data_IF_153019771908
#
_entry.id   IF_153019771908
#
_cell.length_a   1.000
_cell.length_b   1.000
_cell.length_c   1.000
_cell.angle_alpha   90.00
_cell.angle_beta   90.00
_cell.angle_gamma   90.00
#
_symmetry.space_group_name_H-M   'P 1'
#
loop_
_entity.id
_entity.type
_entity.pdbx_description
1 polymer ?
#
# COMPACT_ATOMS: atom_id res chain seq x y z
N UNK A 1 24.52 4.58 -19.65
CA UNK A 1 25.11 4.83 -18.37
C UNK A 1 25.63 3.43 -18.27
N UNK A 2 26.41 2.62 -17.47
CA UNK A 2 26.52 1.74 -17.10
C UNK A 2 26.06 1.53 -15.36
N UNK A 3 25.11 0.11 -14.94
CA UNK A 3 25.03 -0.10 -13.46
C UNK A 3 26.30 1.22 -12.56
N UNK A 4 26.92 0.77 -12.53
CA UNK A 4 27.78 1.69 -11.52
C UNK A 4 28.05 3.28 -11.65
N UNK A 5 27.85 3.83 -13.26
CA UNK A 5 27.95 5.59 -13.14
C UNK A 5 25.84 5.62 -12.60
N UNK A 6 24.98 4.64 -12.76
CA UNK A 6 23.66 5.14 -12.26
C UNK A 6 23.09 5.09 -10.68
N UNK A 7 23.98 3.68 -10.47
CA UNK A 7 24.20 3.78 -8.75
C UNK A 7 25.20 5.14 -8.33
N UNK A 8 26.17 5.46 -8.40
CA UNK A 8 26.80 6.70 -8.17
C UNK A 8 25.76 7.98 -8.50
N UNK A 9 25.36 8.19 -9.55
CA UNK A 9 24.74 9.57 -9.61
C UNK A 9 22.81 9.53 -9.00
N UNK A 10 22.80 7.80 -8.53
CA UNK A 10 21.31 8.19 -6.69
C UNK A 10 22.59 8.48 -6.05
N UNK A 11 23.26 7.99 -5.55
CA UNK A 11 24.30 8.30 -4.45
C UNK A 11 23.85 9.86 -4.58
N UNK A 12 24.70 10.32 -5.39
CA UNK A 12 25.13 12.19 -5.66
C UNK A 12 23.74 12.76 -4.98
N UNK A 13 22.13 12.48 -5.95
CA UNK A 13 21.30 12.57 -5.92
C UNK A 13 20.65 12.85 -4.05
N UNK A 14 20.96 11.52 -3.70
CA UNK A 14 20.52 11.44 -2.18
C UNK A 14 21.20 12.59 -1.19
N UNK A 15 22.88 12.62 -1.37
CA UNK A 15 23.68 13.01 -0.60
C UNK A 15 23.33 14.42 -0.36
N UNK A 16 22.45 15.44 -1.59
CA UNK A 16 22.05 16.74 -2.15
C UNK A 16 20.91 16.81 -1.54
N UNK A 17 19.76 15.65 -1.37
CA UNK A 17 18.53 15.92 -1.08
C UNK A 17 18.32 16.44 0.51
N UNK A 18 17.87 17.54 0.73
CA UNK A 18 16.86 17.45 1.91
C UNK A 18 15.87 16.99 2.55
N UNK A 19 14.84 16.52 1.22
CA UNK A 19 13.56 16.43 2.05
C UNK A 19 13.68 15.01 0.80
N UNK A 20 13.48 14.16 1.29
CA UNK A 20 13.38 12.63 0.36
C UNK A 20 11.59 12.25 0.91
N UNK A 21 11.01 11.63 -0.31
CA UNK A 21 9.86 10.99 0.07
C UNK A 21 9.55 9.73 -1.11
N UNK A 22 9.27 8.61 -0.64
CA UNK A 22 9.22 7.54 -1.08
C UNK A 22 7.75 7.03 -1.97
N UNK A 23 7.70 6.86 -2.90
CA UNK A 23 6.54 6.13 -3.75
C UNK A 23 6.60 4.62 -3.86
N UNK A 24 5.77 3.92 -3.10
CA UNK A 24 6.30 2.45 -3.25
C UNK A 24 4.79 1.65 -3.96
N UNK A 25 5.48 0.82 -4.75
CA UNK A 25 4.60 -0.05 -5.50
C UNK A 25 4.34 -1.59 -5.35
N UNK A 26 3.89 -2.59 -5.58
CA UNK A 26 3.74 -4.37 -5.53
C UNK A 26 5.09 -4.50 -5.75
N UNK A 27 5.62 -3.75 -6.82
CA UNK A 27 7.38 -4.39 -7.18
C UNK A 27 8.42 -4.46 -5.77
N UNK A 28 8.22 -3.43 -4.68
CA UNK A 28 8.94 -3.36 -3.88
C UNK A 28 8.89 -4.47 -2.79
N UNK A 29 7.83 -5.29 -3.07
CA UNK A 29 7.34 -6.56 -1.85
C UNK A 29 7.94 -7.81 -2.19
N UNK A 30 8.27 -8.15 -3.64
CA UNK A 30 8.08 -9.29 -4.63
C UNK A 30 9.29 -10.06 -3.67
N UNK A 31 10.43 -9.70 -3.12
CA UNK A 31 11.65 -10.41 -2.72
C UNK A 31 11.57 -10.87 -1.51
N UNK A 32 9.59 -10.38 -1.30
CA UNK A 32 9.30 -10.57 0.54
C UNK A 32 8.51 -11.85 0.47
N UNK A 33 8.19 -12.34 -1.35
CA UNK A 33 7.52 -13.52 -1.37
C UNK A 33 5.84 -12.87 -1.88
N UNK A 34 5.61 -11.26 -1.61
CA UNK A 34 4.26 -11.21 -2.10
C UNK A 34 4.49 -10.68 -3.88
N UNK A 35 3.29 -11.68 -4.60
CA UNK A 35 3.48 -11.54 -6.15
C UNK A 35 2.83 -9.49 -6.11
N UNK A 36 3.50 -9.55 -7.38
CA UNK A 36 2.61 -8.03 -7.95
C UNK A 36 1.62 -8.49 -8.47
N UNK A 37 0.67 -7.44 -8.92
CA UNK A 37 -0.66 -7.38 -9.31
C UNK A 37 -0.89 -7.63 -11.00
N UNK A 38 0.11 -7.42 -11.57
CA UNK A 38 -0.11 -6.81 -13.49
C UNK A 38 1.01 -7.50 -13.61
N UNK A 39 2.45 -7.96 -13.02
CA UNK A 39 3.54 -8.18 -13.82
C UNK A 39 2.94 -9.70 -14.56
N UNK A 40 4.64 -10.26 -14.74
CA UNK A 40 3.88 -11.10 -15.76
C UNK A 40 2.88 -12.70 -14.73
N UNK A 41 3.13 -12.43 -13.69
CA UNK A 41 2.49 -13.75 -12.54
C UNK A 41 1.44 -12.82 -11.93
N UNK A 42 1.15 -11.61 -12.22
CA UNK A 42 0.74 -10.85 -11.01
C UNK A 42 -1.06 -11.33 -11.24
N UNK A 43 -1.17 -10.83 -9.88
CA UNK A 43 -2.64 -11.79 -8.93
C UNK A 43 -3.79 -11.49 -9.65
N UNK A 44 -4.03 -10.53 -10.66
CA UNK A 44 -5.18 -10.18 -11.16
C UNK A 44 -5.11 -10.65 -13.19
N UNK A 45 -4.28 -11.79 -13.17
CA UNK A 45 -4.36 -12.92 -13.95
C UNK A 45 -5.12 -13.75 -13.34
N UNK A 46 -5.22 -14.08 -12.51
CA UNK A 46 -6.23 -15.32 -12.01
C UNK A 46 -7.45 -14.80 -11.19
N UNK A 47 -7.08 -13.88 -10.24
CA UNK A 47 -8.18 -13.34 -9.44
C UNK A 47 -8.88 -12.09 -9.88
N UNK A 48 -10.33 -11.70 -10.54
CA UNK A 48 -10.42 -10.15 -10.83
C UNK A 48 -11.09 -10.12 -9.43
N UNK A 49 -10.38 -8.33 -8.99
CA UNK A 49 -10.89 -7.73 -7.85
C UNK A 49 -12.42 -7.87 -8.30
N UNK A 50 -12.89 -7.81 -6.60
CA UNK A 50 -14.14 -7.19 -5.98
C UNK A 50 -14.42 -5.93 -6.04
N UNK A 51 -15.44 -5.82 -7.04
CA UNK A 51 -15.86 -3.90 -7.01
C UNK A 51 -16.22 -3.51 -5.55
N UNK A 52 -16.26 -2.05 -5.42
CA UNK A 52 -16.81 -1.76 -3.83
C UNK A 52 -18.07 -2.00 -3.93
N UNK A 53 -19.15 -1.39 -5.17
CA UNK A 53 -20.71 -1.61 -5.45
C UNK A 53 -21.61 -2.69 -4.73
N UNK A 54 -20.22 -3.71 -5.68
CA UNK A 54 -20.53 -5.50 -5.57
C UNK A 54 -20.52 -5.85 -4.16
N UNK A 55 -19.58 -5.29 -3.15
CA UNK A 55 -19.36 -6.00 -1.50
C UNK A 55 -20.71 -5.24 -1.02
N UNK A 56 -20.45 -3.86 -1.22
CA UNK A 56 -22.03 -3.64 -0.62
C UNK A 56 -23.22 -3.24 -0.84
N UNK A 57 -23.67 -3.94 -2.04
CA UNK A 57 -25.26 -4.08 -2.80
C UNK A 57 -25.15 -5.74 -2.39
N UNK A 58 -24.55 -6.77 -2.01
CA UNK A 58 -24.37 -8.02 -2.55
C UNK A 58 -23.73 -8.65 -1.21
N UNK A 59 -24.73 -9.75 -0.55
CA UNK A 59 -23.87 -10.58 0.53
C UNK A 59 -23.64 -11.79 0.06
N UNK A 60 -23.50 -12.42 -1.33
CA UNK A 60 -22.70 -12.81 -1.36
C UNK A 60 -21.41 -12.56 -2.23
N UNK A 61 -21.49 -11.63 -2.26
CA UNK A 61 -19.83 -10.74 -2.54
C UNK A 61 -19.00 -10.70 -1.45
N UNK A 62 -20.03 -10.01 -0.56
CA UNK A 62 -19.37 -10.05 0.82
C UNK A 62 -18.77 -11.60 1.04
N UNK A 63 -19.83 -12.51 1.24
CA UNK A 63 -19.28 -13.69 1.65
C UNK A 63 -17.66 -14.19 0.74
N UNK A 64 -17.73 -13.57 -0.54
CA UNK A 64 -16.94 -14.40 -1.21
C UNK A 64 -15.34 -13.37 -0.92
N UNK A 65 -15.63 -12.40 -0.72
CA UNK A 65 -14.65 -11.48 0.06
C UNK A 65 -14.02 -12.13 1.43
N UNK A 66 -14.82 -12.41 2.41
CA UNK A 66 -14.39 -12.82 3.21
C UNK A 66 -13.70 -14.28 3.56
N UNK A 67 -14.71 -15.02 2.47
CA UNK A 67 -14.29 -16.19 1.96
C UNK A 67 -12.42 -15.91 1.03
N UNK A 68 -12.28 -15.24 0.46
CA UNK A 68 -10.63 -15.05 -0.32
C UNK A 68 -9.74 -14.94 0.90
N UNK A 69 -10.41 -13.71 2.04
CA UNK A 69 -9.66 -12.86 2.79
C UNK A 69 -8.73 -14.20 3.64
N UNK A 70 -9.62 -15.79 4.33
CA UNK A 70 -9.89 -16.17 4.90
C UNK A 70 -9.13 -18.08 4.61
N UNK A 71 -9.73 -18.36 3.51
CA UNK A 71 -9.38 -19.27 2.81
C UNK A 71 -7.72 -19.41 2.24
N UNK A 72 -6.72 -20.31 2.78
CA UNK A 72 -5.70 -20.24 2.35
C UNK A 72 -4.71 -19.32 3.15
N UNK A 73 -3.29 -20.05 3.10
CA UNK A 73 -1.94 -19.16 3.46
C UNK A 73 -2.08 -17.47 2.59
N UNK A 74 -2.39 -16.84 3.42
CA UNK A 74 -2.65 -15.56 3.20
C UNK A 74 -0.85 -15.36 2.99
N UNK A 75 -0.08 -15.21 1.81
CA UNK A 75 1.31 -15.23 1.63
C UNK A 75 1.59 -13.50 1.94
N UNK A 76 1.22 -12.55 2.28
CA UNK A 76 1.31 -11.19 3.20
C UNK A 76 1.01 -11.35 4.67
N UNK A 77 0.28 -12.02 4.97
CA UNK A 77 0.23 -12.06 6.50
C UNK A 77 1.74 -13.09 7.13
N UNK A 78 2.34 -13.89 6.26
CA UNK A 78 3.84 -14.21 6.64
C UNK A 78 5.01 -13.90 5.99
N UNK A 79 4.20 -12.51 5.31
CA UNK A 79 5.76 -11.94 4.62
C UNK A 79 6.40 -10.62 5.60
N UNK A 80 7.43 -11.10 5.59
CA UNK A 80 8.84 -10.12 5.99
C UNK A 80 9.58 -9.26 5.53
N UNK A 81 10.35 -7.75 6.05
CA UNK A 81 10.26 -6.89 5.02
C UNK A 81 11.52 -7.60 4.56
N UNK A 82 12.11 -7.08 3.40
CA UNK A 82 12.93 -7.41 2.48
C UNK A 82 14.55 -6.01 3.14
N UNK A 83 15.47 -6.05 1.92
CA UNK A 83 16.60 -5.01 2.02
C UNK A 83 15.80 -3.53 1.77
N UNK A 84 14.78 -3.97 0.68
CA UNK A 84 14.29 -2.46 0.18
C UNK A 84 13.51 -1.42 1.16
N UNK A 85 12.57 -2.30 2.08
CA UNK A 85 11.95 -1.93 3.36
C UNK A 85 12.76 -1.37 4.02
N UNK A 86 13.67 -1.92 4.78
CA UNK A 86 15.20 -1.17 5.48
C UNK A 86 15.74 -0.55 4.85
N UNK A 87 15.91 0.04 3.82
CA UNK A 87 17.05 0.81 3.10
C UNK A 87 15.93 2.31 3.48
N UNK A 88 14.70 1.75 3.23
CA UNK A 88 13.77 2.99 3.10
C UNK A 88 13.34 3.41 4.86
N UNK A 89 13.24 2.68 5.90
CA UNK A 89 13.43 2.41 7.35
C UNK A 89 14.60 3.64 8.02
N UNK A 90 15.62 3.11 7.37
CA UNK A 90 17.12 3.90 7.44
C UNK A 90 16.99 4.95 7.35
N UNK A 91 16.50 6.02 5.69
CA UNK A 91 16.46 7.10 5.38
C UNK A 91 15.71 7.84 6.54
N UNK A 92 14.29 7.64 7.06
CA UNK A 92 13.20 8.02 7.82
C UNK A 92 13.72 7.90 8.81
N UNK A 93 14.60 7.01 9.55
CA UNK A 93 15.37 7.13 11.11
C UNK A 93 16.63 8.45 10.93
N UNK A 94 17.54 8.37 9.60
CA UNK A 94 18.51 9.13 9.52
C UNK A 94 18.27 10.75 9.11
N UNK A 95 16.68 11.01 9.31
CA UNK A 95 16.35 12.05 8.87
C UNK A 95 16.27 12.34 7.58
N UNK A 96 17.03 11.85 6.76
CA UNK A 96 16.78 12.05 5.15
C UNK A 96 15.30 11.76 4.45
N UNK A 97 14.43 10.98 5.25
CA UNK A 97 13.09 10.82 4.38
C UNK A 97 12.25 11.38 4.89
N UNK A 98 11.16 11.78 4.65
CA UNK A 98 9.74 12.16 5.91
C UNK A 98 9.04 11.39 5.46
N UNK A 99 8.72 10.86 4.58
CA UNK A 99 6.91 10.10 4.04
C UNK A 99 7.96 9.57 3.17
N UNK A 100 6.59 7.63 3.22
CA UNK A 100 6.63 6.97 2.69
C UNK A 100 5.18 6.93 2.23
N UNK A 101 5.18 7.02 0.84
CA UNK A 101 3.45 6.85 0.31
C UNK A 101 3.44 5.90 -0.62
N UNK A 102 2.76 4.99 -0.34
CA UNK A 102 2.49 3.41 -0.49
C UNK A 102 1.28 3.07 -1.12
N UNK A 103 0.95 2.27 -2.23
CA UNK A 103 0.14 1.98 -2.66
C UNK A 103 -0.23 0.18 -1.97
N UNK A 104 0.77 -0.29 -1.32
CA UNK A 104 0.39 -1.65 -0.98
C UNK A 104 0.21 -1.84 0.49
N UNK A 105 -0.41 -2.81 0.59
CA UNK A 105 -1.34 -2.79 1.93
C UNK A 105 -0.91 -4.10 2.58
N UNK A 106 0.36 -4.45 2.53
CA UNK A 106 1.16 -5.73 3.18
C UNK A 106 1.82 -4.99 4.74
N UNK A 107 1.50 -3.83 4.67
CA UNK A 107 1.99 -3.06 6.36
C UNK A 107 3.71 -3.72 6.06
N UNK A 108 4.81 -3.97 5.33
CA UNK A 108 5.65 -4.09 5.55
C UNK A 108 7.01 -3.14 5.66
N UNK A 109 6.34 -1.49 5.28
CA UNK A 109 6.78 -0.50 6.00
C UNK A 109 6.81 -0.15 7.13
N UNK A 110 5.87 -0.52 7.91
CA UNK A 110 5.78 -0.73 9.51
C UNK A 110 6.44 -1.64 9.97
N UNK A 111 6.66 -2.97 9.39
CA UNK A 111 7.01 -4.22 10.29
C UNK A 111 8.45 -3.54 9.86
N UNK A 112 8.98 -3.14 9.04
CA UNK A 112 10.57 -3.16 8.86
C UNK A 112 11.02 -1.52 10.39
N UNK A 113 9.92 -1.16 10.90
CA UNK A 113 10.21 -0.40 11.74
C UNK A 113 9.84 1.17 11.22
N UNK A 114 9.42 1.16 10.42
CA UNK A 114 8.74 3.12 9.93
C UNK A 114 7.89 3.32 11.05
N UNK A 115 7.90 4.22 11.59
CA UNK A 115 6.72 4.49 12.69
C UNK A 115 5.57 5.21 11.67
N UNK A 116 4.07 4.66 11.76
CA UNK A 116 2.79 4.98 11.25
C UNK A 116 2.73 5.99 11.12
N UNK A 117 3.23 7.15 11.33
CA UNK A 117 2.78 8.75 10.87
C UNK A 117 3.92 9.14 9.92
N UNK A 118 4.79 8.36 9.62
CA UNK A 118 5.51 8.38 8.54
C UNK A 118 5.02 7.43 7.07
N UNK A 119 4.31 6.56 7.30
CA UNK A 119 3.50 5.86 6.38
C UNK A 119 1.98 6.46 5.53
N UNK A 120 2.00 6.67 4.24
CA UNK A 120 0.65 7.01 4.02
C UNK A 120 0.25 5.84 3.16
N UNK A 121 -0.84 5.41 3.44
CA UNK A 121 -1.40 4.23 3.12
C UNK A 121 -2.33 4.69 1.84
N UNK A 122 -2.31 4.87 0.10
CA UNK A 122 -3.35 5.45 -0.26
C UNK A 122 -4.36 4.61 -0.71
N UNK A 123 -4.02 2.62 -0.18
CA UNK A 123 -5.28 1.72 -0.25
C UNK A 123 -5.33 1.07 0.75
N UNK A 124 -4.93 1.35 1.52
CA UNK A 124 -5.35 1.05 3.32
C UNK A 124 -4.67 -0.36 3.50
N UNK A 125 -5.02 -1.07 4.73
CA UNK A 125 -3.97 -1.98 4.84
C UNK A 125 -4.86 -3.60 5.14
N UNK A 126 -4.37 -4.47 4.86
CA UNK A 126 -4.82 -5.99 4.50
C UNK A 126 -5.07 -6.39 6.24
N UNK A 127 -4.48 -6.10 6.98
CA UNK A 127 -3.81 -6.69 8.24
C UNK A 127 -5.40 -6.75 9.07
N UNK A 128 -5.90 -5.73 9.28
CA UNK A 128 -7.06 -5.26 10.00
C UNK A 128 -8.83 -4.83 9.47
N UNK A 129 -9.69 -4.86 9.82
CA UNK A 129 -11.08 -4.88 9.50
C UNK A 129 -11.65 -3.00 9.92
N UNK A 130 -12.61 -2.70 8.88
CA UNK A 130 -13.29 -1.39 9.50
C UNK A 130 -14.57 -1.70 9.06
N UNK A 131 -15.93 -0.97 9.98
CA UNK A 131 -17.16 -0.30 9.93
C UNK A 131 -17.05 0.56 8.31
N UNK A 132 -17.88 0.89 7.46
CA UNK A 132 -17.96 1.33 6.08
C UNK A 132 -18.96 2.56 7.30
N UNK A 133 -19.29 2.58 8.01
CA UNK A 133 -20.05 3.38 8.32
C UNK A 133 -19.92 4.15 9.65
N UNK A 134 -19.25 3.49 10.21
CA UNK A 134 -18.48 4.42 11.24
C UNK A 134 -17.12 4.41 11.72
N UNK A 135 -16.32 3.57 10.86
CA UNK A 135 -15.18 3.49 11.13
C UNK A 135 -14.56 2.74 12.17
N UNK A 136 -15.41 2.39 13.27
CA UNK A 136 -14.61 1.12 13.97
C UNK A 136 -13.86 0.28 12.92
N UNK A 137 -12.77 -0.19 14.07
CA UNK A 137 -11.40 -0.88 14.02
C UNK A 137 -12.10 -2.52 14.51
N UNK A 138 -11.43 -3.29 13.46
CA UNK A 138 -11.87 -4.53 14.33
C UNK A 138 -10.49 -5.49 13.56
N UNK A 139 -10.20 -6.48 14.48
CA UNK A 139 -9.07 -7.11 14.66
C UNK A 139 -9.55 -8.29 13.55
N UNK A 140 -8.56 -8.62 12.89
CA UNK A 140 -9.21 -10.50 12.07
C UNK A 140 -9.51 -11.51 12.37
N UNK A 141 -8.86 -11.87 13.64
CA UNK A 141 -9.07 -13.05 14.21
C UNK A 141 -10.34 -13.89 14.94
N UNK A 142 -10.73 -12.47 15.27
CA UNK A 142 -12.40 -12.67 16.19
C UNK A 142 -13.54 -13.01 14.98
N UNK A 143 -13.39 -11.92 13.84
CA UNK A 143 -13.95 -12.29 12.84
C UNK A 143 -13.43 -13.24 11.91
N UNK A 144 -12.48 -13.88 11.65
CA UNK A 144 -12.33 -15.30 11.08
C UNK A 144 -12.62 -16.09 11.87
N UNK A 145 -12.97 -16.17 13.25
CA UNK A 145 -13.52 -17.24 13.98
C UNK A 145 -15.39 -17.44 13.52
N UNK A 146 -15.27 -16.24 14.03
CA UNK A 146 -17.32 -16.47 13.56
C UNK A 146 -17.15 -16.50 12.05
N UNK A 147 -16.74 -16.04 11.28
CA UNK A 147 -16.46 -16.70 9.52
C UNK A 147 -16.90 -18.17 9.41
N UNK A 148 -15.71 -18.59 10.13
CA UNK A 148 -15.27 -20.20 9.71
C UNK A 148 -16.35 -20.85 10.38
N UNK A 149 -16.72 -21.11 12.02
CA UNK A 149 -16.53 -21.92 12.58
C UNK A 149 -18.25 -22.14 13.30
N UNK A 150 -18.67 -20.25 13.07
CA UNK A 150 -20.17 -19.79 12.92
C UNK A 150 -21.11 -19.44 11.42
N UNK A 151 -20.20 -19.76 10.32
CA UNK A 151 -20.69 -19.16 9.32
C UNK A 151 -21.61 -17.54 9.39
N UNK A 152 -20.94 -16.93 9.87
CA UNK A 152 -20.92 -15.85 10.19
C UNK A 152 -20.57 -14.28 9.79
N UNK A 153 -21.36 -13.73 8.61
CA UNK A 153 -20.88 -12.78 7.73
C UNK A 153 -20.41 -11.10 8.23
N UNK A 154 -19.23 -10.91 8.87
CA UNK A 154 -19.44 -9.73 9.74
C UNK A 154 -20.00 -8.83 9.86
N UNK A 155 -20.73 -7.80 10.61
CA UNK A 155 -21.44 -6.65 11.06
C UNK A 155 -21.07 -6.10 11.89
N UNK A 156 -21.06 -4.77 12.13
CA UNK A 156 -20.26 -3.64 13.32
C UNK A 156 -21.51 -4.51 14.20
N UNK A 157 -20.87 -4.45 15.68
CA UNK A 157 -21.79 -4.47 16.96
C UNK A 157 -21.92 -3.12 17.31
N UNK A 158 -21.17 -2.05 17.01
CA UNK A 158 -21.76 -0.91 17.32
C UNK A 158 -22.89 -0.34 16.77
N UNK A 159 -23.17 -0.22 15.08
CA UNK A 159 -24.13 0.58 14.68
C UNK A 159 -24.85 -0.57 13.22
N UNK A 160 -24.11 -1.67 13.35
CA UNK A 160 -24.94 -2.80 12.44
C UNK A 160 -24.24 -2.55 11.04
N UNK A 161 -22.92 -1.44 11.14
CA UNK A 161 -22.49 -1.65 9.42
C UNK A 161 -21.89 -2.27 8.60
N UNK A 162 -21.87 -2.49 7.73
CA UNK A 162 -20.88 -3.55 6.84
C UNK A 162 -19.46 -3.16 7.21
N UNK A 163 -19.07 -4.67 7.40
CA UNK A 163 -17.26 -4.81 8.06
C UNK A 163 -16.88 -5.13 7.04
N UNK A 164 -15.74 -4.60 6.48
CA UNK A 164 -14.56 -4.89 5.46
C UNK A 164 -13.14 -4.28 5.56
N UNK A 165 -12.43 -5.62 5.18
CA UNK A 165 -10.97 -5.70 5.25
C UNK A 165 -10.14 -4.26 4.87
N UNK A 166 -9.28 -3.56 5.80
CA UNK A 166 -9.42 -1.89 5.62
C UNK A 166 -8.79 -1.15 4.04
N UNK A 167 -8.72 -2.32 3.44
CA UNK A 167 -8.52 -2.06 1.84
C UNK A 167 -9.19 -1.03 1.02
N UNK A 168 -9.09 -0.36 0.13
CA UNK A 168 -9.41 0.19 -0.52
C UNK A 168 -9.63 -0.55 -2.12
N UNK A 169 -10.86 -0.57 -2.31
CA UNK A 169 -11.46 -1.51 -3.50
C UNK A 169 -11.60 -0.45 -4.98
N UNK A 170 -11.81 -1.55 -6.09
CA UNK A 170 -12.11 -0.42 -7.28
C UNK A 170 -13.29 0.03 -7.00
N UNK A 171 -13.58 1.60 -7.15
CA UNK A 171 -14.69 1.90 -7.28
C UNK A 171 -15.27 2.54 -5.48
N UNK A 172 -14.63 2.32 -4.57
CA UNK A 172 -14.18 2.85 -3.44
C UNK A 172 -13.58 4.44 -3.32
N UNK A 173 -14.01 5.05 -2.68
CA UNK A 173 -13.68 6.54 -2.19
C UNK A 173 -12.13 6.41 -1.73
N UNK A 174 -11.27 7.09 -2.19
CA UNK A 174 -9.56 7.15 -1.65
C UNK A 174 -9.78 8.01 0.00
N UNK A 175 -9.09 7.04 0.75
CA UNK A 175 -8.96 8.14 2.11
C UNK A 175 -9.11 9.48 1.86
N UNK A 176 -9.39 10.59 2.17
CA UNK A 176 -9.06 11.76 1.89
C UNK A 176 -8.00 12.76 3.02
N UNK A 177 -8.33 12.10 4.18
CA UNK A 177 -6.51 12.80 5.19
C UNK A 177 -5.28 11.66 4.49
N UNK A 178 -5.38 10.56 3.86
CA UNK A 178 -3.97 10.10 3.42
C UNK A 178 -3.54 10.86 2.04
N UNK A 179 -4.53 11.04 1.34
CA UNK A 179 -4.86 11.51 0.10
C UNK A 179 -3.75 13.15 0.08
N UNK A 180 -4.55 13.95 1.11
CA UNK A 180 -4.16 15.60 1.29
C UNK A 180 -2.60 15.57 2.23
N UNK A 181 -2.15 14.38 2.88
CA UNK A 181 -1.12 14.07 3.27
C UNK A 181 0.07 13.77 2.39
N UNK A 182 0.02 12.89 1.43
CA UNK A 182 0.38 12.58 0.14
C UNK A 182 0.85 13.60 -0.92
N UNK A 183 -0.33 14.28 -0.90
CA UNK A 183 0.01 15.57 -1.53
C UNK A 183 0.92 16.51 -1.22
N UNK A 184 0.78 16.97 0.07
CA UNK A 184 1.71 17.70 1.01
C UNK A 184 2.78 17.40 0.86
N UNK A 185 3.04 16.01 1.63
CA UNK A 185 4.46 15.19 1.26
C UNK A 185 5.14 15.37 -0.13
N UNK A 186 4.13 15.11 -1.66
CA UNK A 186 4.91 15.40 -2.64
C UNK A 186 5.07 16.66 -2.99
N UNK A 187 4.33 17.91 -2.35
CA UNK A 187 4.89 18.98 -3.00
C UNK A 187 6.33 19.96 -1.61
N UNK A 188 6.21 19.36 -0.88
CA UNK A 188 7.25 19.57 0.06
C UNK A 188 8.72 18.67 0.25
N UNK A 189 9.03 17.96 -1.10
CA UNK A 189 10.04 17.12 -0.96
C UNK A 189 10.61 17.87 -2.21
N UNK A 190 12.27 17.69 -2.12
CA UNK A 190 13.07 17.90 -3.66
C UNK A 190 14.05 16.52 -3.67
N UNK A 191 13.48 15.24 -3.62
CA UNK A 191 13.70 13.86 -4.00
C UNK A 191 12.65 13.34 -4.19
N UNK A 192 11.98 13.14 -5.13
CA UNK A 192 10.93 11.86 -5.15
C UNK A 192 11.61 10.24 -6.12
N UNK A 193 10.95 9.19 -4.88
CA UNK A 193 11.15 8.07 -5.54
C UNK A 193 10.53 7.36 -5.78
N UNK A 194 10.45 6.98 -6.91
CA UNK A 194 8.97 5.61 -7.31
C UNK A 194 9.83 4.22 -7.45
N UNK A 195 9.10 3.47 -6.47
CA UNK A 195 9.90 1.96 -6.28
C UNK A 195 8.49 1.01 -6.72
N UNK A 196 9.30 0.21 -7.06
CA UNK A 196 8.61 -0.87 -7.55
C UNK A 196 7.01 -0.74 -8.04
N UNK A 197 6.44 0.31 -8.64
CA UNK A 197 4.91 1.00 -9.30
C UNK A 197 5.14 0.93 -10.65
N UNK A 198 3.99 0.55 -11.34
CA UNK A 198 3.99 0.61 -12.69
C UNK A 198 3.29 1.98 -13.47
N UNK A 199 3.15 2.94 -12.41
CA UNK A 199 2.79 4.33 -12.35
C UNK A 199 1.35 3.98 -13.25
N UNK A 200 0.63 3.17 -13.26
CA UNK A 200 -0.85 2.90 -13.70
C UNK A 200 -2.16 3.39 -13.08
N UNK A 201 -1.99 3.21 -11.88
CA UNK A 201 -3.49 3.27 -10.83
C UNK A 201 -3.49 4.33 -10.48
N UNK A 202 -4.43 5.34 -11.34
CA UNK A 202 -4.99 6.94 -10.67
C UNK A 202 -6.07 6.91 -9.60
N UNK A 203 -6.40 7.64 -8.45
CA UNK A 203 -5.10 8.72 -9.12
C UNK A 203 -3.81 8.59 -8.10
N UNK A 204 -3.33 7.85 -7.43
CA UNK A 204 -2.28 7.38 -6.84
C UNK A 204 -1.19 8.16 -7.84
N UNK A 205 -0.63 7.40 -9.23
CA UNK A 205 0.25 7.68 -9.95
C UNK A 205 0.40 9.05 -10.60
N UNK A 206 -0.38 10.18 -10.14
CA UNK A 206 -0.47 11.51 -10.21
C UNK A 206 0.60 12.08 -8.70
N UNK A 207 0.99 11.42 -7.62
CA UNK A 207 2.17 11.81 -6.74
C UNK A 207 3.35 12.33 -7.34
N UNK A 208 3.90 11.35 -8.24
CA UNK A 208 5.35 11.51 -8.77
C UNK A 208 5.17 12.45 -9.92
N UNK A 209 4.39 12.97 -10.80
CA UNK A 209 4.40 13.90 -11.56
C UNK A 209 3.81 15.13 -10.79
N UNK A 210 3.46 15.51 -9.73
CA UNK A 210 2.83 16.66 -9.05
C UNK A 210 4.05 17.12 -8.68
N UNK A 211 5.11 16.00 -7.45
CA UNK A 211 6.39 16.60 -7.12
C UNK A 211 7.53 16.91 -8.39
N UNK A 212 7.39 16.33 -9.57
CA UNK A 212 8.14 16.43 -10.20
C UNK A 212 8.26 17.58 -11.14
N UNK A 213 6.32 17.95 -11.66
CA UNK A 213 5.90 19.57 -11.55
C UNK A 213 6.62 20.88 -10.74
N UNK A 214 6.45 20.24 -9.34
CA UNK A 214 6.47 21.27 -8.27
C UNK A 214 8.10 21.42 -7.86
N UNK A 215 9.12 20.83 -9.24
CA UNK A 215 10.88 20.83 -8.73
C UNK A 215 11.48 20.01 -8.20
N UNK A 216 10.87 18.91 -7.72
CA UNK A 216 11.41 17.52 -7.20
C UNK A 216 12.24 17.13 -8.27
N UNK A 217 13.52 16.29 -8.04
CA UNK A 217 13.80 15.42 -8.87
C UNK A 217 13.10 14.09 -8.88
N UNK A 218 12.93 13.53 -9.69
CA UNK A 218 11.83 12.68 -10.20
C UNK A 218 13.16 10.87 -10.21
N UNK A 219 13.25 10.09 -9.32
CA UNK A 219 14.12 8.88 -9.67
C UNK A 219 12.60 7.77 -10.02
N UNK A 220 12.81 6.68 -10.50
CA UNK A 220 12.28 5.65 -10.88
C UNK A 220 13.22 4.36 -10.45
N UNK A 221 12.21 3.80 -9.69
CA UNK A 221 13.41 2.37 -9.29
C UNK A 221 12.44 0.96 -9.72
N UNK A 222 12.79 0.35 -10.51
CA UNK A 222 11.38 -0.38 -11.69
C UNK A 222 12.47 -2.00 -11.86
N UNK A 223 11.86 -3.21 -11.97
CA UNK A 223 12.48 -4.07 -12.44
C UNK A 223 12.26 -4.04 -13.97
N UNK A 224 10.81 -3.58 -14.35
CA UNK A 224 10.67 -3.68 -15.84
C UNK A 224 10.81 -2.56 -16.19
N UNK A 225 10.65 -2.23 -17.93
CA UNK A 225 11.27 -0.82 -18.28
C UNK A 225 9.54 -0.39 -18.31
#
# INVERSE_FOLDING_TARGET
>A
MNNAELLQAFSTLIDASSSMVAFTGAGISTESGIPDFRGPQGVWKTQTPIDFNDFVSSESWRRKAWERKFSGEDKMTKATPNSGHYALERWISEGKMTHIITQNVDGLHQASGVPDAKVIELHGNVQYAKCLACEKRFELEPLKTAFLEQDTIPFCDQCGGIVKTATISFGQSMPENEMARAHAASLDCDLFLAIGSSLTVSPAAGFPVLAKKNGAKLVIINHQD
#
